data_IF_569715348707
#
_entry.id   IF_569715348707
#
_cell.length_a   1.000
_cell.length_b   1.000
_cell.length_c   1.000
_cell.angle_alpha   90.00
_cell.angle_beta   90.00
_cell.angle_gamma   90.00
#
_symmetry.space_group_name_H-M   'P 1'
#
loop_
_entity.id
_entity.type
_entity.pdbx_description
1 polymer ?
#
# COMPACT_ATOMS: atom_id res chain seq x y z
N UNK A 1 49.18 -40.06 30.54
CA UNK A 1 48.89 -38.59 30.79
C UNK A 1 49.28 -38.32 29.14
N UNK A 2 49.28 -37.19 28.22
CA UNK A 2 47.86 -36.73 28.71
C UNK A 2 47.48 -36.02 27.67
N UNK A 3 46.17 -36.67 26.81
CA UNK A 3 45.88 -36.11 25.91
C UNK A 3 44.90 -34.40 25.72
N UNK A 4 45.58 -33.99 25.31
CA UNK A 4 45.34 -32.37 24.65
C UNK A 4 44.35 -32.39 23.56
N UNK A 5 43.26 -32.26 24.27
CA UNK A 5 41.88 -32.34 23.32
C UNK A 5 41.82 -30.37 22.98
N UNK A 6 42.63 -29.83 22.29
CA UNK A 6 42.33 -28.57 21.33
C UNK A 6 40.57 -27.53 21.23
N UNK A 7 40.30 -27.22 22.48
CA UNK A 7 38.90 -27.01 21.60
C UNK A 7 38.98 -25.97 21.01
N UNK A 8 38.01 -26.30 19.94
CA UNK A 8 37.57 -25.68 18.45
C UNK A 8 36.62 -24.75 18.81
N UNK A 9 37.16 -23.20 19.60
CA UNK A 9 36.70 -21.82 19.13
C UNK A 9 36.21 -21.59 17.92
N UNK A 10 34.35 -21.87 17.93
CA UNK A 10 33.47 -21.73 17.50
C UNK A 10 33.70 -19.91 17.51
N UNK A 11 34.19 -19.23 16.48
CA UNK A 11 33.88 -17.85 16.25
C UNK A 11 32.56 -17.46 15.46
N UNK A 12 31.38 -17.72 15.91
CA UNK A 12 30.11 -17.07 15.70
C UNK A 12 30.06 -15.65 15.19
N UNK A 13 30.19 -15.53 14.01
CA UNK A 13 29.80 -13.78 13.32
C UNK A 13 28.52 -13.53 13.90
N UNK A 14 28.50 -12.75 14.73
CA UNK A 14 27.64 -11.66 15.42
C UNK A 14 25.83 -11.16 14.90
N UNK A 15 24.86 -11.44 15.81
CA UNK A 15 23.36 -10.75 15.56
C UNK A 15 23.24 -10.09 15.02
N UNK A 16 24.04 -9.08 14.82
CA UNK A 16 24.13 -8.62 13.54
C UNK A 16 23.68 -8.05 12.02
N UNK A 17 23.94 -9.28 12.14
CA UNK A 17 24.00 -9.63 10.42
C UNK A 17 23.02 -10.14 10.44
N UNK A 18 22.49 -11.50 10.79
CA UNK A 18 20.70 -11.99 10.83
C UNK A 18 19.62 -11.03 11.24
N UNK A 19 20.22 -10.08 12.20
CA UNK A 19 19.29 -8.80 12.60
C UNK A 19 18.87 -7.37 11.19
N UNK A 20 20.38 -7.58 10.08
CA UNK A 20 19.75 -6.70 9.25
C UNK A 20 19.06 -7.82 8.07
N UNK A 21 19.41 -9.03 8.05
CA UNK A 21 18.59 -9.73 6.70
C UNK A 21 17.08 -9.83 7.24
N UNK A 22 16.83 -9.78 8.21
CA UNK A 22 15.44 -10.14 8.78
C UNK A 22 14.70 -8.45 8.57
N UNK A 23 15.12 -7.17 9.07
CA UNK A 23 14.56 -6.34 8.79
C UNK A 23 14.75 -5.75 7.15
N UNK A 24 15.68 -6.33 6.53
CA UNK A 24 15.50 -5.79 4.95
C UNK A 24 14.25 -7.09 4.61
N UNK A 25 14.58 -7.92 4.95
CA UNK A 25 13.37 -9.12 4.14
C UNK A 25 11.62 -8.45 4.65
N UNK A 26 12.17 -7.53 5.77
CA UNK A 26 10.36 -7.22 6.27
C UNK A 26 10.43 -5.94 5.65
N UNK A 27 11.16 -5.11 5.28
CA UNK A 27 10.94 -4.14 4.67
C UNK A 27 10.85 -4.52 3.06
N UNK A 28 11.19 -5.53 2.49
CA UNK A 28 10.94 -5.61 1.24
C UNK A 28 9.33 -6.50 0.78
N UNK A 29 9.38 -7.29 2.23
CA UNK A 29 7.84 -7.73 2.45
C UNK A 29 6.43 -6.15 2.19
N UNK A 30 6.87 -5.64 3.06
CA UNK A 30 5.91 -4.41 3.26
C UNK A 30 6.13 -3.56 1.79
N UNK A 31 7.14 -3.31 1.11
CA UNK A 31 7.34 -2.74 -0.11
C UNK A 31 6.66 -3.44 -1.07
N UNK A 32 6.75 -4.88 -0.86
CA UNK A 32 5.98 -5.86 -2.27
C UNK A 32 4.34 -5.44 -2.31
N UNK A 33 3.64 -5.06 -0.92
CA UNK A 33 2.71 -5.43 -0.79
C UNK A 33 1.77 -3.98 -0.77
N UNK A 34 2.86 -2.84 -0.56
CA UNK A 34 2.25 -1.16 -1.20
C UNK A 34 1.93 -1.18 -2.75
N UNK A 35 2.78 -1.90 -3.37
CA UNK A 35 3.02 -1.35 -4.62
C UNK A 35 2.34 -2.37 -5.07
N UNK A 36 1.98 -3.69 -4.41
CA UNK A 36 0.55 -4.78 -5.10
C UNK A 36 -0.91 -4.37 -4.96
N UNK A 37 -0.74 -3.30 -3.91
CA UNK A 37 -1.97 -2.89 -3.43
C UNK A 37 -2.08 -1.39 -4.35
N UNK A 38 -0.90 -0.64 -5.09
CA UNK A 38 -0.94 0.40 -5.89
C UNK A 38 -1.60 -0.02 -6.96
N UNK A 39 -0.65 -1.20 -7.98
CA UNK A 39 -0.95 -1.79 -8.90
C UNK A 39 -3.12 -2.03 -9.12
N UNK A 40 -3.24 -2.77 -8.25
CA UNK A 40 -4.59 -3.18 -8.41
C UNK A 40 -5.43 -2.07 -8.29
N UNK A 41 -5.35 -1.06 -7.32
CA UNK A 41 -6.70 0.20 -7.46
C UNK A 41 -6.32 1.20 -8.70
N UNK A 42 -4.96 0.95 -9.50
CA UNK A 42 -4.81 1.37 -10.57
C UNK A 42 -5.59 0.53 -11.63
N UNK A 43 -5.37 -0.68 -11.68
CA UNK A 43 -6.15 -1.83 -12.40
C UNK A 43 -8.11 -0.99 -12.00
N UNK A 44 -8.07 -1.26 -11.31
CA UNK A 44 -9.16 -1.23 -10.92
C UNK A 44 -10.04 0.37 -11.36
N UNK A 45 -9.39 1.23 -11.66
CA UNK A 45 -9.81 2.67 -11.54
C UNK A 45 -9.80 2.72 -13.58
N UNK A 46 -9.01 1.83 -13.81
CA UNK A 46 -9.03 1.66 -15.34
C UNK A 46 -9.67 1.07 -16.07
N UNK A 47 -10.62 0.06 -15.10
CA UNK A 47 -11.54 -0.70 -15.68
C UNK A 47 -13.06 -0.40 -15.34
N UNK A 48 -12.92 0.68 -14.51
CA UNK A 48 -14.30 1.05 -14.05
C UNK A 48 -14.24 2.26 -14.23
N UNK A 49 -13.71 2.99 -15.53
CA UNK A 49 -13.74 4.50 -16.05
C UNK A 49 -14.77 4.25 -16.56
N UNK A 50 -15.51 5.67 -16.22
CA UNK A 50 -16.87 6.33 -16.85
C UNK A 50 -17.71 5.23 -16.30
N UNK A 51 -17.42 4.54 -15.07
CA UNK A 51 -18.94 3.97 -14.29
C UNK A 51 -19.03 4.73 -13.01
N UNK A 52 -20.49 4.50 -12.86
CA UNK A 52 -20.86 5.25 -11.47
C UNK A 52 -20.92 4.08 -10.10
N UNK A 53 -20.62 4.56 -8.93
CA UNK A 53 -20.45 3.52 -7.84
C UNK A 53 -21.89 4.24 -6.70
N UNK A 54 -22.31 3.52 -5.92
CA UNK A 54 -22.96 4.10 -5.11
C UNK A 54 -22.56 3.66 -3.49
N UNK A 55 -21.63 4.59 -2.61
CA UNK A 55 -21.48 4.32 -1.62
C UNK A 55 -22.26 3.76 -0.56
N UNK A 56 -21.98 2.81 0.10
CA UNK A 56 -22.65 2.40 1.19
C UNK A 56 -22.32 1.61 2.08
N UNK A 57 -20.88 2.20 2.35
CA UNK A 57 -19.89 2.15 3.95
C UNK A 57 -19.95 3.04 5.06
N UNK A 58 -19.46 2.82 6.23
CA UNK A 58 -19.94 3.77 7.16
C UNK A 58 -19.21 5.06 7.42
N UNK A 59 -18.63 5.34 6.21
CA UNK A 59 -17.71 7.28 6.84
C UNK A 59 -19.26 7.76 6.27
N UNK A 60 -19.51 8.34 7.34
CA UNK A 60 -21.00 9.22 7.43
C UNK A 60 -21.43 10.10 6.15
N UNK A 61 -20.43 10.77 6.08
CA UNK A 61 -20.34 11.71 5.37
C UNK A 61 -20.71 11.44 3.45
N UNK A 62 -20.28 10.18 3.50
CA UNK A 62 -19.99 9.63 1.89
C UNK A 62 -21.11 8.65 1.78
N UNK A 63 -22.20 8.43 2.86
CA UNK A 63 -23.20 7.69 2.81
C UNK A 63 -24.33 8.05 2.00
N UNK A 64 -24.46 6.70 0.66
CA UNK A 64 -24.85 7.29 -0.25
C UNK A 64 -24.63 8.20 -1.27
N UNK A 65 -23.42 8.56 -1.62
CA UNK A 65 -22.80 9.40 -2.56
C UNK A 65 -22.67 8.79 -3.61
N UNK A 66 -23.30 9.28 -4.89
CA UNK A 66 -22.86 8.40 -6.41
C UNK A 66 -21.78 9.26 -6.72
N UNK A 67 -20.88 8.46 -7.24
CA UNK A 67 -19.83 8.73 -7.71
C UNK A 67 -18.72 7.97 -8.05
N UNK A 68 -17.84 8.42 -9.35
CA UNK A 68 -16.66 7.70 -9.94
C UNK A 68 -15.52 7.82 -9.33
N UNK A 69 -14.84 6.61 -9.63
CA UNK A 69 -13.15 6.94 -9.23
C UNK A 69 -12.35 7.22 -10.03
N UNK A 70 -11.21 8.01 -9.81
CA UNK A 70 -9.73 8.48 -10.25
C UNK A 70 -8.43 8.21 -10.00
N UNK A 71 -7.70 8.08 -11.02
CA UNK A 71 -6.15 8.38 -10.28
C UNK A 71 -5.85 10.12 -10.25
N UNK A 72 -5.61 10.41 -9.68
CA UNK A 72 -4.92 11.56 -9.18
C UNK A 72 -3.31 11.50 -9.33
N UNK A 73 -2.42 12.26 -10.16
CA UNK A 73 -1.22 12.22 -10.22
C UNK A 73 -1.19 13.68 -9.01
N UNK A 74 0.09 13.61 -8.28
CA UNK A 74 0.47 14.62 -7.81
C UNK A 74 1.47 15.34 -8.64
N UNK A 75 1.02 16.43 -8.91
CA UNK A 75 1.83 17.68 -9.29
C UNK A 75 2.19 18.53 -9.02
N UNK A 76 3.37 18.53 -7.84
CA UNK A 76 3.55 19.02 -6.57
C UNK A 76 4.63 19.88 -7.63
N UNK A 77 4.87 21.11 -7.95
CA UNK A 77 6.12 22.21 -9.03
C UNK A 77 7.50 21.98 -8.29
N UNK A 78 7.24 21.52 -7.55
CA UNK A 78 8.86 21.25 -6.38
C UNK A 78 9.45 20.14 -6.31
N UNK A 79 8.76 19.01 -7.31
CA UNK A 79 9.40 17.38 -7.70
C UNK A 79 8.54 16.98 -7.63
N UNK A 80 8.61 15.69 -8.87
CA UNK A 80 7.61 14.78 -9.04
C UNK A 80 8.06 13.91 -7.87
N UNK A 81 6.77 13.84 -6.46
CA UNK A 81 6.49 12.77 -6.44
C UNK A 81 5.70 11.55 -7.30
N UNK A 82 6.46 10.11 -7.60
CA UNK A 82 5.84 9.56 -8.23
C UNK A 82 4.79 8.48 -7.37
N UNK A 83 3.99 9.53 -6.55
CA UNK A 83 3.00 8.87 -5.73
C UNK A 83 1.49 9.45 -6.11
N UNK A 84 1.03 7.91 -6.80
CA UNK A 84 -0.06 7.70 -7.12
C UNK A 84 -1.59 7.54 -5.73
N UNK A 85 -2.24 9.20 -5.97
CA UNK A 85 -3.16 9.18 -5.06
C UNK A 85 -4.64 8.39 -6.22
N UNK A 86 -4.99 8.27 -5.15
CA UNK A 86 -6.29 7.68 -6.12
C UNK A 86 -7.74 8.58 -5.32
N UNK A 87 -8.82 9.06 -6.24
CA UNK A 87 -9.87 10.05 -5.93
C UNK A 87 -11.47 9.11 -5.72
N UNK A 88 -12.31 9.00 -4.79
CA UNK A 88 -13.63 9.19 -5.15
C UNK A 88 -14.52 10.37 -5.60
N UNK A 89 -15.08 10.75 -6.86
CA UNK A 89 -15.58 12.22 -7.17
C UNK A 89 -16.99 12.00 -6.88
N UNK A 90 -17.91 12.53 -5.75
CA UNK A 90 -18.89 12.87 -5.64
C UNK A 90 -19.57 14.00 -6.54
N UNK A 91 -20.53 14.14 -6.57
CA UNK A 91 -21.71 15.26 -7.09
C UNK A 91 -21.21 16.64 -6.83
N UNK A 92 -21.38 16.41 -5.18
CA UNK A 92 -20.86 17.82 -4.78
C UNK A 92 -19.15 18.05 -3.86
N UNK A 93 -18.73 16.55 -3.41
CA UNK A 93 -17.23 16.50 -3.01
C UNK A 93 -16.39 15.57 -3.55
N UNK A 94 -15.18 15.59 -3.35
CA UNK A 94 -13.90 14.55 -3.44
C UNK A 94 -13.45 14.49 -2.58
N UNK A 95 -12.79 12.83 -2.52
CA UNK A 95 -12.20 12.24 -1.11
C UNK A 95 -11.13 11.80 -1.62
N UNK A 96 -9.62 12.23 -1.85
CA UNK A 96 -8.57 11.35 -1.73
C UNK A 96 -8.25 10.56 -1.28
N UNK A 97 -7.77 9.49 -1.66
CA UNK A 97 -7.26 8.28 -0.63
C UNK A 97 -6.00 7.35 -0.90
N UNK A 98 -5.48 6.87 -0.17
CA UNK A 98 -3.95 6.37 -0.51
C UNK A 98 -4.60 4.60 -1.18
N UNK A 99 -3.72 4.13 -2.15
CA UNK A 99 -4.45 2.88 -2.31
C UNK A 99 -5.29 1.43 -2.01
N UNK A 100 -4.21 1.73 0.00
CA UNK A 100 -5.21 0.81 1.08
C UNK A 100 -6.57 1.27 1.34
N UNK A 101 -6.71 2.32 1.46
CA UNK A 101 -7.94 3.14 1.68
C UNK A 101 -9.06 3.05 0.82
N UNK A 102 -8.11 3.09 -0.79
CA UNK A 102 -9.28 3.22 -1.83
C UNK A 102 -9.55 1.53 -1.93
N UNK A 103 -9.06 0.45 -1.59
CA UNK A 103 -9.61 -0.87 -1.61
C UNK A 103 -10.92 -0.91 -0.75
N UNK A 104 -10.36 -0.47 0.55
CA UNK A 104 -11.67 -0.75 1.55
C UNK A 104 -12.78 0.14 1.32
N UNK A 105 -12.45 1.14 0.46
CA UNK A 105 -13.37 2.24 -0.03
C UNK A 105 -14.34 1.83 -1.26
N UNK A 106 -13.59 1.23 -1.92
CA UNK A 106 -14.34 0.27 -3.23
C UNK A 106 -15.05 -0.58 -2.71
N UNK A 107 -14.39 -1.58 -1.82
CA UNK A 107 -15.46 -2.86 -1.44
C UNK A 107 -16.70 -2.37 -0.85
N UNK A 108 -17.09 -1.48 -0.40
CA UNK A 108 -18.03 -0.86 0.20
C UNK A 108 -19.17 -0.06 -1.05
N UNK A 109 -18.63 -0.33 -2.02
CA UNK A 109 -19.08 0.44 -3.09
C UNK A 109 -20.25 -0.07 -4.15
N UNK A 110 -21.03 -0.16 -4.46
CA UNK A 110 -22.52 -0.71 -5.32
C UNK A 110 -22.21 -0.07 -6.95
N UNK A 111 -21.79 -1.06 -7.95
CA UNK A 111 -22.04 -0.05 -8.94
C UNK A 111 -23.28 0.05 -9.60
#
# INVERSE_FOLDING_TARGET
QKLSTSAATIVGPAPAKIARCRVIFLYMELVMDHFEKEQLAISICRNCKDKTFIYKGAVKDWINQIGSFSIVYDENCCGATQNVLFCFVGQDTSILLTAEAFLDFFDQCEP
#
